data_IF_726291655112
#
_entry.id   IF_726291655112
#
_cell.length_a   1.000
_cell.length_b   1.000
_cell.length_c   1.000
_cell.angle_alpha   90.00
_cell.angle_beta   90.00
_cell.angle_gamma   90.00
#
_symmetry.space_group_name_H-M   'P 1'
#
loop_
_entity.id
_entity.type
_entity.pdbx_description
1 polymer ?
#
# COMPACT_ATOMS: atom_id res chain seq x y z
N UNK A 1 18.59 -27.33 -12.74
CA UNK A 1 17.34 -26.82 -13.17
C UNK A 1 16.37 -26.00 -11.72
N UNK A 2 16.78 -25.08 -11.48
CA UNK A 2 16.45 -24.96 -10.33
C UNK A 2 14.69 -24.78 -9.80
N UNK A 3 14.05 -25.25 -9.17
CA UNK A 3 12.90 -25.82 -9.51
C UNK A 3 11.60 -24.73 -9.70
N UNK A 4 11.11 -24.80 -10.74
CA UNK A 4 9.59 -24.23 -10.97
C UNK A 4 8.35 -24.70 -10.34
N UNK A 5 8.78 -24.44 -8.93
CA UNK A 5 7.35 -24.81 -8.00
C UNK A 5 5.90 -23.90 -8.21
N UNK A 6 4.87 -24.77 -8.12
CA UNK A 6 4.19 -23.50 -8.70
C UNK A 6 3.90 -22.36 -7.82
N UNK A 7 4.09 -20.89 -8.30
CA UNK A 7 3.86 -19.81 -7.86
C UNK A 7 2.77 -19.21 -7.22
N UNK A 8 1.77 -20.07 -6.57
CA UNK A 8 0.67 -20.08 -5.98
C UNK A 8 0.78 -19.77 -4.63
N UNK A 9 1.14 -18.53 -4.21
CA UNK A 9 1.03 -17.87 -2.77
C UNK A 9 -0.60 -17.49 -2.46
N UNK A 10 -0.90 -17.94 -1.43
CA UNK A 10 -2.41 -17.99 -0.71
C UNK A 10 -2.44 -16.36 -0.59
N UNK A 11 -3.44 -15.83 -1.03
CA UNK A 11 -3.32 -14.03 -0.71
C UNK A 11 -4.06 -13.85 0.56
N UNK A 12 -3.12 -13.33 1.27
CA UNK A 12 -3.21 -12.98 2.80
C UNK A 12 -4.23 -11.79 2.89
N UNK A 13 -4.74 -12.10 3.76
CA UNK A 13 -5.91 -10.91 3.92
C UNK A 13 -5.03 -9.31 3.72
N UNK A 14 -5.65 -8.00 4.27
CA UNK A 14 -5.50 -7.15 3.69
C UNK A 14 -5.02 -6.83 4.95
N UNK A 15 -3.75 -6.11 5.36
CA UNK A 15 -3.51 -5.28 6.92
C UNK A 15 -4.20 -4.01 7.26
N UNK A 16 -4.64 -4.02 7.37
CA UNK A 16 -5.80 -2.44 7.57
C UNK A 16 -5.56 -1.88 9.00
N UNK A 17 -4.87 -0.78 9.50
CA UNK A 17 -4.50 -0.09 10.25
C UNK A 17 -5.63 1.29 10.86
N UNK A 18 -5.53 2.31 11.55
CA UNK A 18 -6.16 3.49 11.14
C UNK A 18 -5.53 4.62 9.99
N UNK A 19 -4.39 4.66 9.80
CA UNK A 19 -3.75 5.00 8.44
C UNK A 19 -3.01 4.86 7.98
N UNK A 20 -2.89 3.34 8.35
CA UNK A 20 -1.79 2.67 6.79
C UNK A 20 -2.54 1.17 6.15
N UNK A 21 -2.70 1.27 5.21
CA UNK A 21 -3.66 -0.18 4.09
C UNK A 21 -2.02 -0.25 3.88
N UNK A 22 -2.21 -1.81 4.06
CA UNK A 22 -1.17 -3.01 3.30
C UNK A 22 -1.51 -4.25 2.89
N UNK A 23 -1.77 -3.78 1.20
CA UNK A 23 -2.51 -4.99 0.25
C UNK A 23 -1.34 -5.31 -0.60
N UNK A 24 -1.45 -7.22 -0.76
CA UNK A 24 -0.68 -7.91 -1.32
C UNK A 24 -0.85 -7.62 -3.50
N UNK A 25 -0.30 -7.54 -3.38
CA UNK A 25 0.02 -6.93 -4.85
C UNK A 25 -0.24 -8.38 -5.67
N UNK A 26 -0.85 -8.16 -7.11
CA UNK A 26 -1.17 -9.67 -7.85
C UNK A 26 0.13 -10.36 -8.20
N UNK A 27 0.02 -11.40 -8.34
CA UNK A 27 1.34 -12.19 -8.70
C UNK A 27 1.79 -11.87 -10.05
N UNK A 28 2.73 -11.63 -10.74
CA UNK A 28 2.98 -11.73 -11.98
C UNK A 28 3.41 -12.78 -12.76
N UNK A 29 2.98 -13.33 -13.70
CA UNK A 29 4.28 -14.54 -14.30
C UNK A 29 5.59 -14.08 -14.52
N UNK A 30 6.48 -14.90 -13.78
CA UNK A 30 7.65 -14.53 -14.09
C UNK A 30 8.20 -14.02 -12.72
N UNK A 31 7.71 -13.50 -12.18
CA UNK A 31 8.01 -13.08 -10.71
C UNK A 31 8.20 -13.66 -9.67
N UNK A 32 9.55 -13.31 -9.06
CA UNK A 32 9.92 -14.48 -7.75
C UNK A 32 9.09 -14.58 -6.41
N UNK A 33 8.53 -13.09 -6.48
CA UNK A 33 8.37 -12.33 -4.93
C UNK A 33 7.17 -12.12 -5.41
N UNK A 34 5.96 -11.73 -4.13
CA UNK A 34 5.35 -10.98 -4.47
C UNK A 34 5.18 -9.62 -3.46
N UNK A 35 4.96 -8.62 -4.22
CA UNK A 35 4.91 -7.16 -3.58
C UNK A 35 3.93 -7.09 -2.37
N UNK A 36 3.96 -5.84 -1.10
CA UNK A 36 2.75 -5.36 -1.36
C UNK A 36 3.28 -3.45 -1.26
N UNK A 37 1.66 -2.95 -1.29
CA UNK A 37 1.86 -1.75 -1.48
C UNK A 37 0.61 -1.38 -0.18
N UNK A 38 1.92 -0.01 0.33
CA UNK A 38 1.25 0.50 1.49
C UNK A 38 0.98 2.11 1.53
N UNK A 39 -0.24 2.09 1.30
CA UNK A 39 -0.95 3.50 1.26
C UNK A 39 -1.19 3.83 2.54
N UNK A 40 -0.76 5.18 2.81
CA UNK A 40 -0.80 6.10 4.20
C UNK A 40 -1.71 7.31 3.76
N UNK A 41 -2.87 7.11 5.05
CA UNK A 41 -4.28 7.97 4.86
C UNK A 41 -3.40 9.62 5.79
N UNK A 42 -3.90 10.59 5.18
CA UNK A 42 -3.65 12.03 5.76
C UNK A 42 -3.85 11.97 7.26
N UNK A 43 -3.30 12.04 8.36
CA UNK A 43 -3.71 12.40 9.50
C UNK A 43 -4.36 13.92 10.12
N UNK A 44 -3.75 15.16 9.58
CA UNK A 44 -3.97 16.00 9.77
C UNK A 44 -4.54 16.89 8.47
N UNK A 45 -6.11 17.67 9.04
CA UNK A 45 -6.69 18.56 8.57
C UNK A 45 -6.24 20.00 7.75
N UNK A 46 -5.80 19.60 6.43
CA UNK A 46 -4.97 21.13 5.53
C UNK A 46 -6.15 21.70 5.52
N UNK A 47 -5.78 22.65 6.03
CA UNK A 47 -6.83 24.28 6.48
C UNK A 47 -5.74 25.18 5.52
N UNK A 48 -6.71 25.81 4.16
CA UNK A 48 -5.47 26.77 3.38
C UNK A 48 -5.23 28.14 4.29
N UNK A 49 -3.58 28.55 4.33
CA UNK A 49 -3.57 29.93 4.59
C UNK A 49 -4.31 30.87 4.35
N UNK A 50 -5.14 31.61 5.14
CA UNK A 50 -5.93 32.91 4.90
C UNK A 50 -4.79 33.97 4.99
N UNK A 51 -4.27 35.00 4.61
CA UNK A 51 -3.90 35.99 4.14
C UNK A 51 -4.75 36.96 5.68
N UNK A 52 -4.13 37.45 6.85
CA UNK A 52 -5.00 38.38 7.34
C UNK A 52 -5.50 39.53 6.94
N UNK A 53 -6.51 39.98 7.01
CA UNK A 53 -6.83 41.13 6.10
C UNK A 53 -5.95 42.13 7.15
N UNK A 54 -5.52 42.83 5.67
CA UNK A 54 -4.64 44.29 6.59
C UNK A 54 -4.66 45.22 7.60
N UNK A 55 -4.87 45.88 8.56
CA UNK A 55 -5.65 46.55 9.29
C UNK A 55 -5.85 48.04 8.80
#
# INVERSE_FOLDING_TARGET
MSGEGQKTRPKVPEGKTRFVTTTQKEITPGAFFVGYTTTWEPFQKEVPYQTPKKP
#
